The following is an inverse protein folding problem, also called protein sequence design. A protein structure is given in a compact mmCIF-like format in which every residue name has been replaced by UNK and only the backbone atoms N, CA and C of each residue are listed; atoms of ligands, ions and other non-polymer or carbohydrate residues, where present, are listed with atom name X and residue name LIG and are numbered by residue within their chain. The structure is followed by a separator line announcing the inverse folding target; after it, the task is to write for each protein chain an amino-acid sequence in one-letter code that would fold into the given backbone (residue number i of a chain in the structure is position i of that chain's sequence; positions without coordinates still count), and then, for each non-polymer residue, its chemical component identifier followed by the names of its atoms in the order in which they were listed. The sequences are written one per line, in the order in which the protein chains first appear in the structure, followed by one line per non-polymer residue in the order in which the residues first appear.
data_IF_990378994415
#
_entry.id   IF_990378994415
#
_cell.length_a   1.000
_cell.length_b   1.000
_cell.length_c   1.000
_cell.angle_alpha   90.00
_cell.angle_beta   90.00
_cell.angle_gamma   90.00
#
_symmetry.space_group_name_H-M   'P 1'
#
loop_
_entity.id
_entity.type
_entity.pdbx_description
1 polymer ?
#
# COMPACT_ATOMS: atom_id res chain seq x y z
N UNK A 1 30.03 19.56 -8.83
CA UNK A 1 29.28 20.33 -7.81
C UNK A 1 28.03 20.55 -8.47
N UNK A 2 26.84 19.63 -8.62
CA UNK A 2 25.66 19.54 -9.72
C UNK A 2 24.94 21.29 -9.45
N UNK A 3 25.26 22.45 -8.30
CA UNK A 3 24.30 23.46 -8.26
C UNK A 3 24.35 24.17 -9.82
N UNK A 4 25.31 23.97 -10.58
CA UNK A 4 25.46 25.04 -11.74
C UNK A 4 25.45 24.40 -13.09
N UNK A 5 24.43 22.96 -12.58
CA UNK A 5 23.94 22.89 -14.13
C UNK A 5 22.90 23.04 -14.61
N UNK A 6 22.42 24.42 -15.36
CA UNK A 6 21.41 24.46 -16.14
C UNK A 6 20.23 23.50 -16.48
N UNK A 7 20.52 22.28 -16.71
CA UNK A 7 19.84 21.32 -17.30
C UNK A 7 18.85 20.44 -16.21
N UNK A 8 19.30 20.71 -14.99
CA UNK A 8 18.87 19.96 -13.77
C UNK A 8 18.10 21.07 -12.69
N UNK A 9 16.84 20.89 -12.66
CA UNK A 9 15.57 22.17 -12.09
C UNK A 9 14.95 20.89 -11.26
N UNK A 10 14.95 19.86 -11.22
CA UNK A 10 14.38 19.39 -9.94
C UNK A 10 15.16 18.24 -9.43
N UNK A 11 15.28 18.25 -7.82
CA UNK A 11 16.01 17.42 -6.92
C UNK A 11 14.91 16.57 -6.08
N UNK A 12 15.25 15.12 -6.17
CA UNK A 12 14.64 14.11 -4.73
C UNK A 12 15.88 14.02 -3.87
N UNK A 13 15.31 14.14 -2.77
CA UNK A 13 15.74 13.88 -1.03
C UNK A 13 15.01 12.87 -0.51
N UNK A 14 15.88 11.23 -0.24
CA UNK A 14 15.21 10.00 0.04
C UNK A 14 16.08 10.60 1.14
N UNK A 15 15.55 10.79 2.22
CA UNK A 15 15.95 10.87 3.57
C UNK A 15 14.46 11.75 4.13
N UNK A 16 14.13 11.11 6.53
CA UNK A 16 13.19 12.06 6.61
C UNK A 16 14.38 12.62 7.45
N UNK A 17 15.79 13.00 7.67
CA UNK A 17 16.41 13.75 8.74
C UNK A 17 16.33 14.99 8.36
N UNK A 18 16.33 15.62 9.51
CA UNK A 18 16.02 17.33 9.24
C UNK A 18 17.69 18.12 9.26
N UNK A 19 18.75 17.28 9.08
CA UNK A 19 19.88 17.58 9.00
C UNK A 19 19.96 18.14 7.14
N UNK A 20 18.89 17.45 6.29
CA UNK A 20 19.47 17.46 4.63
C UNK A 20 18.14 19.27 4.82
N UNK A 21 17.68 19.60 5.24
CA UNK A 21 16.55 21.10 5.48
C UNK A 21 17.44 22.10 4.87
N UNK A 22 19.06 22.57 5.38
CA UNK A 22 19.90 23.31 4.88
C UNK A 22 20.02 23.31 3.39
N UNK A 23 20.20 22.45 3.27
CA UNK A 23 20.76 21.94 1.58
C UNK A 23 19.06 21.74 0.74
N UNK A 24 18.00 21.70 1.37
CA UNK A 24 16.64 22.29 0.96
C UNK A 24 16.61 23.24 0.12
N UNK A 25 16.55 24.56 1.71
CA UNK A 25 16.87 25.70 1.60
C UNK A 25 17.83 26.79 0.75
N UNK A 26 19.00 25.81 0.28
CA UNK A 26 20.34 26.48 -0.43
C UNK A 26 19.89 25.67 -1.63
N UNK A 27 19.04 24.45 -2.27
CA UNK A 27 18.67 24.32 -3.53
C UNK A 27 17.61 25.21 -4.35
N UNK A 28 16.48 25.52 -3.37
CA UNK A 28 15.51 27.11 -3.40
C UNK A 28 15.92 27.73 -3.45
N UNK A 29 16.82 28.00 -3.23
CA UNK A 29 17.96 29.52 -3.44
C UNK A 29 18.33 29.88 -4.59
N UNK A 30 18.69 28.60 -5.32
CA UNK A 30 19.29 28.22 -6.43
C UNK A 30 17.91 28.17 -7.58
N UNK A 31 17.05 28.77 -7.42
CA UNK A 31 15.44 28.49 -7.98
C UNK A 31 15.41 26.47 -8.42
N UNK A 32 15.64 25.61 -7.79
CA UNK A 32 15.23 24.46 -7.99
C UNK A 32 14.35 24.29 -6.97
N UNK A 33 13.64 23.38 -7.39
CA UNK A 33 12.10 22.24 -6.79
C UNK A 33 12.91 21.24 -6.28
N UNK A 34 12.57 20.79 -5.14
CA UNK A 34 13.09 19.84 -3.92
C UNK A 34 12.12 19.16 -3.84
N UNK A 35 11.81 17.69 -4.39
CA UNK A 35 10.64 16.79 -3.66
C UNK A 35 11.70 16.08 -2.50
N UNK A 36 10.64 15.85 -1.43
CA UNK A 36 11.61 14.75 -0.25
C UNK A 36 10.88 13.75 -0.43
N UNK A 37 11.09 12.79 -0.24
CA UNK A 37 10.86 11.21 0.28
C UNK A 37 11.19 10.45 1.43
N UNK A 38 10.00 10.31 1.80
CA UNK A 38 10.40 9.55 3.38
C UNK A 38 9.67 8.82 3.95
N UNK A 39 9.74 8.29 5.46
CA UNK A 39 8.97 7.63 6.21
C UNK A 39 8.22 8.14 7.02
N UNK A 40 6.59 7.98 7.38
CA UNK A 40 6.01 8.87 7.93
C UNK A 40 6.60 8.67 9.46
N UNK A 41 6.94 7.83 10.31
CA UNK A 41 7.59 7.47 11.65
C UNK A 41 8.72 8.28 11.56
N UNK A 42 9.57 8.68 10.82
CA UNK A 42 11.18 9.13 11.14
C UNK A 42 11.36 9.85 10.32
N UNK A 43 10.65 10.53 9.60
CA UNK A 43 10.52 12.11 8.52
C UNK A 43 10.06 13.30 9.67
N UNK A 44 11.22 14.20 9.93
CA UNK A 44 11.46 15.11 10.71
C UNK A 44 10.27 16.58 10.12
N UNK A 45 9.37 17.09 10.78
CA UNK A 45 8.07 17.83 10.17
C UNK A 45 9.26 18.96 9.39
N UNK A 46 10.40 19.38 10.51
CA UNK A 46 10.96 20.25 9.49
C UNK A 46 11.39 20.04 7.77
N UNK A 47 11.91 19.12 7.69
CA UNK A 47 12.38 18.77 6.31
C UNK A 47 11.05 18.51 5.53
N UNK A 48 9.92 17.91 5.82
CA UNK A 48 8.52 18.09 4.99
C UNK A 48 8.11 19.09 4.81
N UNK A 49 7.86 20.77 5.91
CA UNK A 49 8.33 21.79 5.56
C UNK A 49 8.86 22.71 4.47
N UNK A 50 10.18 22.37 4.84
CA UNK A 50 10.94 23.22 4.03
C UNK A 50 11.19 22.70 2.43
N UNK A 51 10.66 20.93 2.04
CA UNK A 51 10.83 20.90 0.73
C UNK A 51 9.25 21.47 -0.05
N UNK A 52 9.52 21.23 -1.71
CA UNK A 52 8.08 21.90 -2.44
C UNK A 52 7.21 21.07 -2.17
N UNK A 53 7.32 19.40 -2.25
CA UNK A 53 6.60 18.68 -2.43
C UNK A 53 7.20 17.11 -1.19
N UNK A 54 6.15 16.93 -0.32
CA UNK A 54 7.25 16.06 0.61
C UNK A 54 6.19 14.58 0.19
N UNK A 55 6.99 13.28 0.14
CA UNK A 55 5.60 12.31 -0.20
C UNK A 55 6.13 11.07 0.55
N UNK A 56 5.34 10.45 1.22
CA UNK A 56 5.37 9.49 2.42
C UNK A 56 5.69 8.06 1.60
N UNK A 57 6.55 7.45 1.90
CA UNK A 57 7.10 6.18 1.14
C UNK A 57 5.75 5.07 1.58
N UNK A 58 4.95 5.09 2.42
CA UNK A 58 3.76 4.79 3.02
C UNK A 58 2.87 5.23 1.69
N UNK A 59 2.65 5.88 1.24
CA UNK A 59 1.86 6.62 0.79
C UNK A 59 1.73 6.28 -1.02
N UNK A 60 3.01 5.83 -1.35
CA UNK A 60 3.17 5.21 -2.62
C UNK A 60 3.06 3.87 -2.94
N UNK A 61 3.77 2.83 -1.67
CA UNK A 61 3.21 1.66 -1.16
C UNK A 61 1.73 1.40 -0.93
N UNK A 62 0.82 2.33 -1.05
CA UNK A 62 -0.68 2.23 -1.14
C UNK A 62 -1.00 2.37 -1.93
N UNK A 63 -1.27 0.74 -2.66
CA UNK A 63 -1.89 0.72 -3.89
C UNK A 63 -2.94 1.69 -4.41
N UNK A 64 -2.76 2.56 -5.02
CA UNK A 64 -4.21 3.68 -4.76
C UNK A 64 -5.80 2.14 -5.50
N UNK A 65 -6.66 1.90 -4.35
CA UNK A 65 -7.11 1.10 -4.03
C UNK A 65 -7.37 0.21 -2.85
N UNK A 66 -6.39 0.39 -2.06
CA UNK A 66 -6.26 -0.68 -0.86
C UNK A 66 -7.12 0.40 0.03
N UNK A 67 -8.32 -0.29 0.84
CA UNK A 67 -8.47 0.79 1.80
C UNK A 67 -7.83 0.40 3.40
N UNK A 68 -7.95 1.59 4.42
CA UNK A 68 -7.23 1.60 5.16
C UNK A 68 -7.87 0.94 6.44
N UNK A 69 -7.85 -0.37 6.87
CA UNK A 69 -8.18 -1.62 7.67
C UNK A 69 -7.36 -0.94 8.96
N UNK A 70 -6.30 -0.33 9.15
CA UNK A 70 -5.94 -0.23 10.17
C UNK A 70 -7.14 -0.26 11.93
N UNK A 71 -7.56 0.50 11.27
CA UNK A 71 -8.80 0.82 12.71
C UNK A 71 -9.88 -0.25 12.54
N UNK A 72 -10.17 -1.09 12.07
CA UNK A 72 -11.18 -2.33 11.87
C UNK A 72 -10.96 -3.09 12.03
N UNK A 73 -9.50 -3.86 11.88
CA UNK A 73 -8.55 -4.79 12.01
C UNK A 73 -7.84 -4.66 13.00
N UNK A 74 -7.96 -5.90 14.25
CA UNK A 74 -7.05 -6.05 14.89
C UNK A 74 -5.43 -6.22 14.61
N UNK A 75 -4.47 -5.75 15.75
CA UNK A 75 -3.34 -5.60 15.14
C UNK A 75 -2.78 -7.05 14.67
N UNK A 76 -3.18 -7.72 15.15
CA UNK A 76 -2.50 -9.15 15.10
C UNK A 76 -2.82 -10.10 13.72
N UNK A 77 -4.30 -9.35 13.07
CA UNK A 77 -4.98 -10.03 11.96
C UNK A 77 -4.61 -8.85 10.51
N UNK A 78 -4.01 -7.78 10.90
CA UNK A 78 -2.98 -6.72 10.05
C UNK A 78 -2.73 -7.22 8.71
N UNK A 79 -1.31 -8.19 9.35
CA UNK A 79 -0.64 -8.58 8.49
C UNK A 79 -1.16 -9.52 7.09
N UNK A 80 -2.59 -10.55 7.84
CA UNK A 80 -3.61 -11.52 6.83
C UNK A 80 -4.27 -10.11 5.97
N UNK A 81 -4.61 -9.18 6.43
CA UNK A 81 -5.30 -8.17 5.56
C UNK A 81 -4.41 -7.48 4.50
N UNK A 82 -3.31 -7.03 5.34
CA UNK A 82 -2.37 -6.60 3.89
C UNK A 82 -2.10 -7.59 3.25
N UNK A 83 -1.57 -8.95 3.23
CA UNK A 83 -1.44 -9.68 1.97
C UNK A 83 -2.60 -9.92 1.45
N UNK A 84 -3.69 -10.36 1.87
CA UNK A 84 -4.66 -10.40 0.92
C UNK A 84 -5.47 -9.48 0.03
N UNK A 85 -4.95 -7.61 0.58
CA UNK A 85 -5.66 -7.03 -0.03
C UNK A 85 -4.49 -6.25 -1.62
N UNK A 86 -3.32 -6.54 -1.13
CA UNK A 86 -2.23 -6.55 -1.70
C UNK A 86 -2.10 -7.42 -3.39
N UNK A 87 -2.69 -8.81 -2.23
CA UNK A 87 -3.19 -9.73 -3.88
C UNK A 87 -4.27 -9.39 -4.40
N UNK A 88 -5.22 -9.27 -3.54
CA UNK A 88 -6.30 -8.80 -4.63
C UNK A 88 -6.19 -7.69 -5.67
N UNK A 89 -5.57 -6.18 -5.62
CA UNK A 89 -4.99 -5.29 -6.14
C UNK A 89 -4.01 -6.08 -7.48
N UNK A 90 -3.21 -7.09 -6.92
CA UNK A 90 -2.16 -7.43 -7.90
C UNK A 90 -3.03 -8.34 -9.09
N UNK A 91 -3.98 -8.91 -8.55
CA UNK A 91 -5.00 -9.83 -9.72
C UNK A 91 -6.16 -8.93 -10.03
N UNK A 92 -6.76 -7.95 -9.73
CA UNK A 92 -7.61 -6.94 -10.81
C UNK A 92 -6.17 -6.35 -11.80
N UNK A 93 -5.52 -5.72 -11.51
CA UNK A 93 -4.40 -4.87 -12.33
C UNK A 93 -4.05 -6.02 -13.40
N UNK A 94 -3.83 -7.49 -13.04
CA UNK A 94 -3.50 -8.62 -14.58
C UNK A 94 -4.59 -8.79 -15.13
N UNK A 95 -5.86 -8.00 -14.16
CA UNK A 95 -7.53 -9.10 -15.25
C UNK A 95 -8.76 -7.95 -14.98
N UNK A 96 -9.50 -7.69 -15.23
CA UNK A 96 -10.50 -6.98 -15.17
C UNK A 96 -11.35 -7.60 -14.52
N UNK A 97 -11.25 -9.42 -14.65
CA UNK A 97 -12.13 -10.15 -14.05
C UNK A 97 -12.18 -10.41 -12.89
N UNK A 98 -13.15 -10.97 -12.15
CA UNK A 98 -13.66 -11.63 -10.66
C UNK A 98 -12.45 -12.53 -10.67
N UNK A 99 -12.45 -12.35 -9.18
CA UNK A 99 -11.15 -13.09 -8.65
C UNK A 99 -11.67 -14.85 -7.78
N UNK A 100 -11.49 -15.73 -8.90
CA UNK A 100 -11.51 -16.92 -7.32
C UNK A 100 -11.27 -16.65 -6.41
N UNK A 101 -11.73 -17.52 -5.27
CA UNK A 101 -11.22 -17.51 -3.88
C UNK A 101 -9.86 -18.25 -3.87
N UNK A 102 -9.90 -19.74 -4.18
CA UNK A 102 -8.82 -20.56 -5.42
C UNK A 102 -7.62 -20.14 -5.76
N UNK A 103 -7.76 -19.34 -6.31
CA UNK A 103 -6.61 -18.63 -7.25
C UNK A 103 -6.29 -17.14 -6.15
N UNK A 104 -6.89 -16.33 -5.48
CA UNK A 104 -6.05 -15.80 -4.16
C UNK A 104 -5.79 -16.19 -3.48
N UNK A 105 -5.89 -17.44 -2.76
CA UNK A 105 -5.23 -17.43 -2.02
C UNK A 105 -4.06 -18.87 -2.20
N UNK A 106 -4.45 -19.31 -3.47
CA UNK A 106 -2.50 -19.93 -4.09
C UNK A 106 -1.83 -18.47 -4.65
N UNK A 107 -2.47 -17.60 -4.75
CA UNK A 107 -1.67 -16.15 -4.86
C UNK A 107 -0.90 -15.79 -3.99
N UNK A 108 -1.82 -15.72 -2.70
CA UNK A 108 -1.22 -15.67 -1.54
C UNK A 108 0.25 -16.77 -0.92
N UNK A 109 -0.06 -17.14 -0.81
CA UNK A 109 0.85 -18.48 -1.01
C UNK A 109 2.08 -18.63 -1.51
N UNK A 110 1.82 -17.93 -3.11
CA UNK A 110 2.95 -18.08 -3.72
C UNK A 110 4.17 -16.99 -3.27
N UNK A 111 3.08 -16.13 -2.77
CA UNK A 111 3.72 -14.50 -2.16
C UNK A 111 4.40 -14.75 -1.07
N UNK A 112 4.14 -15.65 -0.22
CA UNK A 112 4.40 -16.00 1.40
C UNK A 112 4.10 -17.52 1.67
N UNK A 113 5.09 -18.47 1.20
CA UNK A 113 4.70 -20.44 1.44
C UNK A 113 4.36 -20.71 3.28
N UNK A 114 4.29 -19.39 3.96
CA UNK A 114 3.97 -20.18 5.46
C UNK A 114 2.84 -19.36 5.47
N UNK A 115 2.58 -18.63 5.12
CA UNK A 115 0.30 -18.10 4.58
C UNK A 115 0.12 -18.95 5.45
N UNK A 116 -0.85 -19.81 6.81
CA UNK A 116 -2.25 -19.77 6.58
C UNK A 116 -2.97 -18.84 7.52
N UNK A 117 -4.33 -19.35 6.86
CA UNK A 117 -5.36 -18.64 7.64
C UNK A 117 -5.84 -18.97 9.01
N UNK A 118 -5.87 -20.12 9.32
CA UNK A 118 -5.54 -20.83 10.68
C UNK A 118 -4.36 -20.11 11.58
N UNK A 119 -3.60 -19.68 11.02
CA UNK A 119 -2.49 -18.81 12.02
C UNK A 119 -3.28 -17.37 12.56
N UNK A 120 -3.76 -17.24 11.77
CA UNK A 120 -5.32 -15.77 12.61
C UNK A 120 -6.03 -16.05 12.83
N UNK A 121 -6.55 -17.21 13.08
CA UNK A 121 -7.74 -17.73 13.84
C UNK A 121 -8.78 -18.04 12.71
N UNK A 122 -9.01 -17.72 12.00
CA UNK A 122 -10.10 -18.19 10.69
C UNK A 122 -9.91 -20.07 10.72
N UNK A 123 -11.40 -20.37 10.82
CA UNK A 123 -11.55 -21.83 10.29
C UNK A 123 -11.09 -22.22 8.39
N UNK A 124 -11.55 -21.09 7.54
CA UNK A 124 -11.05 -21.18 6.01
C UNK A 124 -11.05 -20.31 6.11
N UNK A 125 -9.88 -20.36 4.37
CA UNK A 125 -9.83 -19.24 3.78
C UNK A 125 -11.43 -18.35 3.30
N UNK A 126 -12.19 -18.85 2.93
CA UNK A 126 -13.63 -18.58 2.91
C UNK A 126 -14.17 -17.47 4.09
N UNK A 127 -13.75 -17.91 5.18
CA UNK A 127 -14.14 -17.21 6.44
C UNK A 127 -13.14 -16.19 6.78
N UNK A 128 -12.43 -16.06 6.13
CA UNK A 128 -11.34 -14.68 6.06
C UNK A 128 -11.68 -13.37 5.09
N UNK A 129 -12.65 -14.33 3.92
CA UNK A 129 -13.16 -13.91 3.20
C UNK A 129 -14.17 -13.02 3.24
N UNK A 130 -15.22 -13.56 4.15
CA UNK A 130 -16.85 -12.96 4.37
C UNK A 130 -16.70 -12.00 5.43
N UNK A 131 -15.21 -12.12 6.07
CA UNK A 131 -15.27 -10.89 7.46
C UNK A 131 -14.51 -10.23 6.87
N UNK A 132 -13.86 -10.04 5.49
CA UNK A 132 -13.86 -9.03 4.63
C UNK A 132 -14.75 -7.90 3.94
N UNK A 133 -15.32 -9.02 3.49
CA UNK A 133 -16.96 -8.10 2.96
C UNK A 133 -17.78 -7.61 4.23
N UNK A 134 -18.09 -8.76 5.38
CA UNK A 134 -18.71 -8.06 6.58
C UNK A 134 -18.28 -6.45 7.08
N UNK A 135 -16.96 -6.10 6.68
CA UNK A 135 -15.97 -5.35 7.63
C UNK A 135 -16.42 -4.08 6.12
N UNK A 136 -16.86 -4.44 4.90
CA UNK A 136 -17.11 -3.06 4.01
C UNK A 136 -16.19 -2.63 3.39
N UNK A 137 -14.46 -3.71 3.26
CA UNK A 137 -13.36 -3.79 2.10
C UNK A 137 -13.56 -4.31 1.14
N UNK A 138 -14.23 -5.68 0.96
CA UNK A 138 -14.16 -5.99 -0.40
C UNK A 138 -15.88 -6.39 -1.00
N UNK A 139 -16.23 -6.23 -1.84
CA UNK A 139 -17.57 -7.09 -2.39
C UNK A 139 -17.16 -8.41 -2.74
N UNK A 140 -18.35 -9.18 -2.69
CA UNK A 140 -17.98 -10.31 -2.71
C UNK A 140 -19.72 -10.94 -3.81
N UNK A 141 -19.53 -12.41 -4.28
CA UNK A 141 -20.85 -13.05 -4.87
C UNK A 141 -20.34 -14.70 -4.49
N UNK A 142 -21.44 -15.57 -4.95
CA UNK A 142 -21.13 -17.03 -4.54
C UNK A 142 -21.76 -16.75 -6.38
N UNK A 143 -20.45 -17.71 -7.01
CA UNK A 143 -20.80 -18.18 -8.26
C UNK A 143 -22.05 -19.49 -8.10
N UNK A 144 -22.98 -19.35 -8.90
CA UNK A 144 -24.55 -20.14 -8.95
C UNK A 144 -24.12 -21.53 -9.21
N UNK A 145 -22.88 -21.76 -10.39
CA UNK A 145 -22.96 -22.78 -10.90
C UNK A 145 -21.81 -23.85 -9.88
N UNK A 146 -20.72 -23.28 -9.40
CA UNK A 146 -19.78 -23.92 -8.65
C UNK A 146 -19.98 -23.70 -7.21
N UNK A 147 -20.96 -22.87 -6.61
CA UNK A 147 -20.89 -22.21 -5.04
C UNK A 147 -19.72 -21.73 -4.77
N UNK A 148 -18.47 -21.42 -5.29
CA UNK A 148 -17.32 -20.85 -4.73
C UNK A 148 -17.49 -19.49 -4.87
N UNK A 149 -16.82 -18.93 -3.79
CA UNK A 149 -16.98 -17.39 -3.53
C UNK A 149 -15.87 -16.84 -4.27
N UNK A 150 -16.15 -15.80 -4.96
CA UNK A 150 -15.78 -15.29 -6.27
C UNK A 150 -15.80 -13.30 -5.31
N UNK A 151 -14.63 -12.92 -5.83
CA UNK A 151 -14.40 -11.57 -5.00
C UNK A 151 -14.03 -10.70 -6.10
N UNK A 152 -15.07 -9.71 -6.50
CA UNK A 152 -15.33 -8.46 -7.23
C UNK A 152 -14.73 -7.31 -7.01
N UNK A 153 -13.78 -6.82 -6.07
CA UNK A 153 -13.12 -5.70 -5.87
C UNK A 153 -13.25 -5.29 -4.27
N UNK A 154 -12.34 -4.09 -4.16
CA UNK A 154 -12.49 -3.41 -3.25
C UNK A 154 -14.36 -2.43 -3.17
N UNK A 155 -14.27 -2.58 -1.85
CA UNK A 155 -16.12 -1.58 -1.93
C UNK A 155 -15.71 -0.67 -1.91
N UNK A 156 -16.54 0.26 -3.15
CA UNK A 156 -16.36 2.16 -3.10
C UNK A 156 -16.88 2.61 -2.18
#
# INVERSE_FOLDING_TARGET
MCLNKDHIDTFAILSGDSDFSPLVSKLKEFGKTVIGVGMKESTSSLLAEVCDEFIFYEDLTRSAGIPDFSQKVPKEKQPCYQLLFETIDALQRESDSFILASRLKDTMRRKRPQFSEGSFGYRSFTALIREAAKLGFIDIHQDPKSGTVVVDGFHE
#
